data_IF_158240342692
#
_entry.id   IF_158240342692
#
_cell.length_a   1.000
_cell.length_b   1.000
_cell.length_c   1.000
_cell.angle_alpha   90.00
_cell.angle_beta   90.00
_cell.angle_gamma   90.00
#
_symmetry.space_group_name_H-M   'P 1'
#
loop_
_entity.id
_entity.type
_entity.pdbx_description
1 polymer ?
#
# COMPACT_ATOMS: atom_id res chain seq x y z
N UNK A 1 8.75 -14.29 -9.65
CA UNK A 1 8.92 -14.05 -8.30
C UNK A 1 10.28 -15.68 -8.26
N UNK A 2 10.70 -15.05 -7.46
CA UNK A 2 11.81 -16.01 -7.38
C UNK A 2 11.74 -17.61 -6.85
N UNK A 3 11.95 -18.63 -8.04
CA UNK A 3 11.88 -20.14 -7.55
C UNK A 3 10.64 -20.34 -7.62
N UNK A 4 10.06 -19.65 -8.05
CA UNK A 4 8.79 -20.05 -8.26
C UNK A 4 8.24 -21.06 -9.27
N UNK A 5 9.05 -20.47 -10.88
CA UNK A 5 9.02 -21.92 -11.85
C UNK A 5 9.68 -22.90 -11.65
N UNK A 6 10.86 -22.87 -10.44
CA UNK A 6 11.26 -24.85 -10.43
C UNK A 6 10.76 -25.27 -9.50
N UNK A 7 9.68 -24.50 -8.74
CA UNK A 7 8.70 -25.24 -7.49
C UNK A 7 7.84 -26.28 -8.37
N UNK A 8 6.71 -24.91 -9.62
CA UNK A 8 5.73 -25.24 -10.06
C UNK A 8 6.44 -26.63 -11.09
N UNK A 9 7.42 -26.58 -11.88
CA UNK A 9 8.73 -27.84 -12.45
C UNK A 9 8.10 -28.78 -12.01
N UNK A 10 8.78 -29.11 -10.40
CA UNK A 10 8.82 -29.98 -9.76
C UNK A 10 7.37 -30.74 -9.19
N UNK A 11 6.40 -29.84 -8.93
CA UNK A 11 5.16 -30.59 -8.34
C UNK A 11 4.08 -30.96 -9.52
N UNK A 12 4.79 -30.07 -10.94
CA UNK A 12 3.79 -30.69 -12.18
C UNK A 12 4.27 -31.95 -12.41
N UNK A 13 5.71 -31.93 -12.67
CA UNK A 13 6.47 -33.13 -12.92
C UNK A 13 6.25 -34.53 -12.31
N UNK A 14 5.66 -34.29 -10.41
CA UNK A 14 5.25 -35.14 -9.63
C UNK A 14 3.86 -35.59 -9.88
N UNK A 15 2.97 -34.92 -10.54
CA UNK A 15 1.66 -35.61 -10.32
C UNK A 15 1.27 -34.81 -9.31
N UNK A 16 1.69 -33.78 -8.95
CA UNK A 16 0.72 -33.15 -7.35
C UNK A 16 0.01 -31.88 -7.49
N UNK A 17 -0.10 -31.29 -8.91
CA UNK A 17 -0.31 -30.32 -9.31
C UNK A 17 -0.78 -30.48 -10.58
N UNK A 18 -2.03 -29.80 -10.83
CA UNK A 18 -2.85 -29.64 -11.79
C UNK A 18 -3.45 -28.84 -12.19
N UNK A 19 -3.64 -27.58 -13.79
CA UNK A 19 -4.83 -27.08 -13.73
C UNK A 19 -5.72 -27.12 -14.21
N UNK A 20 -7.11 -26.62 -14.00
CA UNK A 20 -8.09 -27.01 -14.96
C UNK A 20 -9.34 -26.00 -14.49
N UNK A 21 -10.04 -26.02 -16.17
CA UNK A 21 -11.26 -24.85 -15.54
C UNK A 21 -12.90 -26.00 -15.13
N UNK A 22 -12.67 -27.35 -15.50
CA UNK A 22 -13.51 -28.41 -14.86
C UNK A 22 -13.84 -28.15 -13.41
N UNK A 23 -14.81 -27.19 -12.76
CA UNK A 23 -15.04 -26.86 -11.32
C UNK A 23 -15.75 -28.04 -10.59
N UNK A 24 -16.33 -29.23 -11.60
CA UNK A 24 -16.85 -30.48 -10.77
C UNK A 24 -16.22 -31.18 -10.23
N UNK A 25 -14.41 -31.26 -10.36
CA UNK A 25 -13.36 -31.82 -9.52
C UNK A 25 -13.62 -31.29 -7.89
N UNK A 26 -14.26 -30.14 -7.92
CA UNK A 26 -14.22 -29.16 -6.27
C UNK A 26 -14.74 -30.55 -5.71
N UNK A 27 -15.71 -31.73 -5.85
CA UNK A 27 -16.09 -32.33 -5.39
C UNK A 27 -15.27 -33.86 -4.85
N UNK A 28 -14.03 -33.73 -5.30
CA UNK A 28 -13.34 -35.04 -5.20
C UNK A 28 -12.01 -34.40 -3.85
N UNK A 29 -12.61 -32.91 -3.70
CA UNK A 29 -11.26 -32.15 -2.64
C UNK A 29 -12.24 -32.50 -1.11
N UNK A 30 -10.63 -33.24 -0.39
CA UNK A 30 -11.06 -32.54 0.79
C UNK A 30 -11.23 -30.96 1.85
N UNK A 31 -10.61 -30.04 0.75
CA UNK A 31 -10.33 -28.67 1.21
C UNK A 31 -10.35 -27.69 -0.28
N UNK A 32 -10.74 -26.57 0.06
CA UNK A 32 -10.87 -25.88 -1.10
C UNK A 32 -10.32 -24.31 -0.65
N UNK A 33 -9.67 -23.72 -1.39
CA UNK A 33 -9.40 -22.79 -1.10
C UNK A 33 -9.74 -21.45 -2.11
N UNK A 34 -10.05 -20.34 -1.73
CA UNK A 34 -10.08 -19.34 -2.54
C UNK A 34 -9.49 -18.37 -2.19
N UNK A 35 -8.28 -18.52 -3.78
CA UNK A 35 -7.47 -17.19 -3.44
C UNK A 35 -7.65 -16.29 -4.64
N UNK A 36 -9.12 -15.74 -4.93
CA UNK A 36 -9.50 -14.64 -5.83
C UNK A 36 -9.48 -13.18 -5.38
N UNK A 37 -8.52 -12.53 -6.81
CA UNK A 37 -8.35 -11.30 -6.58
C UNK A 37 -9.66 -10.57 -6.16
N UNK A 38 -9.93 -10.00 -5.50
CA UNK A 38 -11.00 -8.46 -5.10
C UNK A 38 -10.53 -7.54 -5.44
N UNK A 39 -10.57 -6.71 -6.69
CA UNK A 39 -10.41 -5.35 -7.35
C UNK A 39 -11.70 -4.42 -6.72
N UNK A 40 -11.35 -3.31 -7.03
CA UNK A 40 -12.46 -2.47 -6.77
C UNK A 40 -13.31 -1.99 -8.00
N UNK A 41 -14.17 -1.83 -8.03
CA UNK A 41 -15.55 -1.40 -8.95
C UNK A 41 -15.58 0.14 -9.04
N UNK A 42 -14.86 0.65 -7.98
CA UNK A 42 -15.00 2.25 -8.30
C UNK A 42 -13.25 2.79 -7.19
N UNK A 43 -12.63 2.90 -7.98
CA UNK A 43 -11.09 3.32 -6.96
C UNK A 43 -11.47 5.19 -6.12
N UNK A 44 -12.06 5.62 -6.39
CA UNK A 44 -12.63 6.74 -5.81
C UNK A 44 -13.58 6.34 -4.79
N UNK A 45 -14.57 5.90 -4.98
CA UNK A 45 -15.78 5.65 -4.00
C UNK A 45 -15.03 4.34 -2.83
N UNK A 46 -14.11 3.52 -3.35
CA UNK A 46 -13.63 2.35 -2.90
C UNK A 46 -14.51 1.57 -2.50
N UNK A 47 -15.03 1.00 -3.59
CA UNK A 47 -16.16 0.15 -3.28
C UNK A 47 -15.52 -1.14 -3.77
N UNK A 48 -15.34 -2.28 -3.07
CA UNK A 48 -15.02 -3.28 -3.71
C UNK A 48 -15.55 -4.31 -4.53
N UNK A 49 -15.01 -4.58 -5.69
CA UNK A 49 -15.65 -5.26 -6.72
C UNK A 49 -15.41 -6.96 -5.98
N UNK A 50 -16.67 -7.68 -5.59
CA UNK A 50 -16.88 -8.87 -5.22
C UNK A 50 -17.47 -9.77 -6.33
N UNK A 51 -17.35 -8.94 -7.36
CA UNK A 51 -18.27 -10.10 -8.78
C UNK A 51 -17.34 -11.28 -8.53
N UNK A 52 -16.15 -11.47 -8.87
CA UNK A 52 -15.32 -12.60 -9.14
C UNK A 52 -15.35 -13.33 -8.02
N UNK A 53 -15.38 -12.77 -6.18
CA UNK A 53 -15.14 -13.77 -5.30
C UNK A 53 -16.43 -14.50 -5.38
N UNK A 54 -17.45 -13.93 -5.78
CA UNK A 54 -18.76 -13.96 -5.78
C UNK A 54 -19.26 -15.33 -6.78
N UNK A 55 -18.60 -15.37 -7.98
CA UNK A 55 -18.75 -16.40 -9.14
C UNK A 55 -17.87 -17.53 -8.62
N UNK A 56 -16.67 -17.02 -7.96
CA UNK A 56 -15.93 -18.30 -6.98
C UNK A 56 -16.90 -19.01 -6.00
N UNK A 57 -17.18 -18.30 -4.98
CA UNK A 57 -18.39 -19.14 -4.10
C UNK A 57 -19.51 -19.68 -4.39
N UNK A 58 -19.67 -19.37 -5.63
CA UNK A 58 -21.14 -20.29 -6.52
C UNK A 58 -20.30 -21.54 -7.23
N UNK A 59 -19.41 -21.15 -7.48
CA UNK A 59 -18.37 -22.54 -8.38
C UNK A 59 -18.23 -23.65 -7.09
N UNK A 60 -17.60 -22.83 -6.12
CA UNK A 60 -17.36 -23.70 -4.80
C UNK A 60 -18.75 -24.60 -4.44
N UNK A 61 -19.74 -23.55 -3.83
CA UNK A 61 -20.99 -24.14 -3.79
C UNK A 61 -21.45 -24.92 -4.07
N UNK A 62 -21.64 -25.32 -5.77
CA UNK A 62 -22.34 -26.09 -6.50
C UNK A 62 -21.66 -27.09 -6.33
N UNK A 63 -20.19 -27.87 -6.02
CA UNK A 63 -19.78 -28.84 -6.28
C UNK A 63 -19.40 -28.84 -5.04
N UNK A 64 -19.53 -28.51 -3.67
CA UNK A 64 -19.22 -28.81 -2.64
C UNK A 64 -19.88 -30.27 -2.17
N UNK A 65 -18.91 -31.10 -1.41
CA UNK A 65 -19.88 -32.06 -0.24
C UNK A 65 -19.74 -32.07 0.74
N UNK A 66 -19.66 -32.84 1.74
CA UNK A 66 -20.30 -33.23 3.18
C UNK A 66 -18.39 -33.61 3.56
N UNK A 67 -18.28 -32.78 4.59
CA UNK A 67 -16.78 -32.37 5.56
C UNK A 67 -16.47 -31.92 4.53
N UNK A 68 -16.56 -31.42 3.45
CA UNK A 68 -14.99 -30.15 2.93
C UNK A 68 -14.86 -29.29 3.71
N UNK A 69 -13.36 -28.77 3.71
CA UNK A 69 -13.11 -27.74 4.29
C UNK A 69 -13.11 -26.36 3.14
N UNK A 70 -13.45 -25.62 3.51
CA UNK A 70 -14.01 -24.36 2.71
C UNK A 70 -12.60 -22.92 3.32
N UNK A 71 -11.76 -22.25 2.39
CA UNK A 71 -11.24 -21.56 3.54
C UNK A 71 -11.33 -20.11 1.93
N UNK A 72 -10.76 -19.13 2.71
CA UNK A 72 -11.25 -17.98 2.27
C UNK A 72 -9.93 -17.15 2.07
N UNK A 73 -9.23 -16.81 1.31
CA UNK A 73 -7.45 -16.39 1.44
C UNK A 73 -8.22 -14.69 0.67
N UNK A 74 -8.95 -14.64 0.20
CA UNK A 74 -9.11 -13.45 -0.22
C UNK A 74 -9.08 -12.46 0.44
N UNK A 75 -8.40 -11.30 -0.02
CA UNK A 75 -9.07 -9.59 1.11
C UNK A 75 -10.04 -9.29 1.09
N UNK A 76 -11.07 -9.59 2.31
CA UNK A 76 -12.58 -9.30 2.65
C UNK A 76 -12.73 -8.21 3.69
N UNK A 77 -14.39 -7.34 3.52
CA UNK A 77 -14.39 -6.81 4.38
C UNK A 77 -14.77 -7.41 5.70
N UNK A 78 -14.61 -7.28 7.39
CA UNK A 78 -14.98 -8.03 8.11
C UNK A 78 -16.72 -8.57 8.00
N UNK A 79 -16.89 -9.64 8.69
CA UNK A 79 -18.23 -10.16 8.36
C UNK A 79 -18.45 -11.00 6.93
N UNK A 80 -17.77 -11.12 6.11
CA UNK A 80 -17.99 -12.21 4.83
C UNK A 80 -18.34 -13.11 4.76
N UNK A 81 -16.88 -13.52 5.42
CA UNK A 81 -16.93 -15.45 5.93
C UNK A 81 -17.87 -15.60 6.84
N UNK A 82 -18.85 -14.83 7.69
CA UNK A 82 -19.70 -15.29 8.36
C UNK A 82 -21.26 -14.73 7.72
N UNK A 83 -21.11 -14.22 6.43
CA UNK A 83 -22.47 -13.61 5.77
C UNK A 83 -22.73 -13.47 4.62
N UNK A 84 -22.28 -13.05 3.66
CA UNK A 84 -22.59 -13.07 2.32
C UNK A 84 -21.71 -14.54 1.56
N UNK A 85 -20.37 -15.15 2.02
CA UNK A 85 -19.80 -15.95 1.67
C UNK A 85 -20.34 -17.32 2.47
N UNK A 86 -20.99 -17.55 3.06
CA UNK A 86 -21.46 -18.76 3.83
C UNK A 86 -22.99 -18.52 3.15
N UNK A 87 -23.87 -17.72 3.07
CA UNK A 87 -24.90 -17.57 2.50
C UNK A 87 -24.61 -18.43 1.23
N UNK A 88 -24.18 -17.60 0.03
CA UNK A 88 -23.86 -18.15 -0.60
C UNK A 88 -23.27 -20.05 -1.10
N UNK A 89 -22.44 -20.01 -0.24
CA UNK A 89 -21.80 -21.44 -0.24
C UNK A 89 -23.34 -22.31 0.40
N UNK A 90 -24.05 -21.98 1.11
CA UNK A 90 -25.64 -23.15 1.26
C UNK A 90 -26.47 -23.18 0.79
N UNK A 91 -26.60 -21.66 0.26
CA UNK A 91 -28.29 -21.81 -0.89
C UNK A 91 -27.67 -22.68 -2.25
N UNK A 92 -26.30 -22.96 -2.73
CA UNK A 92 -25.54 -23.54 -4.09
C UNK A 92 -25.35 -24.94 -3.75
N UNK A 93 -25.01 -25.13 -2.82
CA UNK A 93 -24.27 -26.69 -1.99
C UNK A 93 -25.90 -26.96 -1.51
N UNK A 94 -26.86 -26.60 -0.76
CA UNK A 94 -28.07 -27.26 -0.14
C UNK A 94 -27.07 -27.53 1.47
N UNK A 95 -25.83 -27.47 1.67
CA UNK A 95 -25.00 -27.89 2.68
C UNK A 95 -25.17 -26.67 4.05
N UNK A 96 -24.98 -27.26 5.18
CA UNK A 96 -24.99 -26.29 6.34
C UNK A 96 -23.72 -26.06 7.20
N UNK A 97 -23.11 -24.76 7.16
CA UNK A 97 -21.95 -24.67 7.58
C UNK A 97 -21.86 -24.77 8.77
N UNK A 98 -20.33 -25.04 9.30
CA UNK A 98 -20.08 -25.95 10.56
C UNK A 98 -20.76 -26.58 11.05
N UNK A 99 -21.81 -27.15 10.17
CA UNK A 99 -22.06 -28.68 10.72
C UNK A 99 -22.02 -29.80 9.49
N UNK A 100 -22.58 -29.60 8.21
CA UNK A 100 -21.79 -30.45 6.72
C UNK A 100 -20.56 -30.13 6.50
N UNK A 101 -20.09 -29.02 6.58
CA UNK A 101 -18.82 -28.56 6.01
C UNK A 101 -18.38 -27.74 7.02
N UNK A 102 -16.99 -27.18 6.82
CA UNK A 102 -16.17 -26.55 7.81
C UNK A 102 -16.12 -25.17 6.75
N UNK A 103 -16.25 -23.88 7.43
CA UNK A 103 -16.00 -22.63 6.81
C UNK A 103 -14.73 -21.79 7.26
N UNK A 104 -13.65 -21.52 6.59
CA UNK A 104 -12.76 -20.80 7.51
C UNK A 104 -12.38 -19.35 6.34
N UNK A 105 -11.14 -18.32 7.03
CA UNK A 105 -10.85 -17.30 6.46
C UNK A 105 -9.11 -17.46 7.06
N UNK A 106 -8.43 -17.52 5.88
CA UNK A 106 -6.85 -17.23 6.17
C UNK A 106 -6.57 -16.32 5.21
N UNK A 107 -6.50 -15.26 5.93
CA UNK A 107 -5.88 -13.64 4.89
C UNK A 107 -4.54 -14.28 4.66
N UNK A 108 -3.96 -13.80 3.64
CA UNK A 108 -2.41 -14.03 3.06
C UNK A 108 -1.77 -12.42 3.51
N UNK A 109 -0.25 -12.63 3.75
CA UNK A 109 0.49 -11.53 4.25
C UNK A 109 1.79 -11.92 3.43
N UNK A 110 1.68 -11.58 2.13
CA UNK A 110 2.59 -11.72 1.17
C UNK A 110 3.31 -10.32 0.37
N UNK A 111 4.28 -10.45 0.09
CA UNK A 111 5.01 -9.31 -1.14
C UNK A 111 5.50 -9.61 -1.98
N UNK A 112 5.40 -9.42 -3.26
CA UNK A 112 5.92 -9.78 -4.88
C UNK A 112 7.50 -9.50 -4.63
N UNK A 113 8.37 -10.51 -5.08
CA UNK A 113 9.96 -10.63 -4.64
C UNK A 113 10.37 -11.58 -3.69
N UNK A 114 8.78 -12.04 -3.07
CA UNK A 114 9.54 -12.93 -1.65
C UNK A 114 8.16 -13.73 -1.08
N UNK A 115 7.25 -13.81 -2.78
CA UNK A 115 6.10 -14.80 -2.06
C UNK A 115 5.91 -16.11 -1.40
N UNK A 116 7.11 -16.86 -1.67
CA UNK A 116 7.41 -18.38 -1.79
C UNK A 116 8.02 -18.66 0.18
N UNK A 117 8.80 -17.41 0.08
CA UNK A 117 9.08 -17.80 1.32
C UNK A 117 8.20 -16.85 2.17
N UNK A 118 7.83 -15.43 2.03
CA UNK A 118 6.93 -15.05 2.97
C UNK A 118 5.79 -16.13 3.85
N UNK A 119 5.11 -17.13 2.73
CA UNK A 119 4.22 -18.02 3.16
C UNK A 119 4.59 -18.94 3.82
N UNK A 120 6.45 -19.10 4.17
CA UNK A 120 7.37 -20.50 4.23
C UNK A 120 7.58 -19.80 5.67
N UNK A 121 7.76 -18.64 5.87
CA UNK A 121 8.39 -18.23 7.04
C UNK A 121 7.80 -17.12 7.88
N UNK A 122 6.53 -16.66 7.43
CA UNK A 122 5.90 -15.26 8.48
C UNK A 122 4.69 -16.49 9.49
N UNK A 123 4.14 -15.95 10.23
CA UNK A 123 2.72 -16.29 11.16
C UNK A 123 2.04 -16.31 10.55
N UNK A 124 0.69 -17.28 10.11
CA UNK A 124 -0.21 -17.35 9.23
C UNK A 124 -1.41 -17.21 10.45
N UNK A 125 -2.12 -16.33 9.76
CA UNK A 125 -3.97 -16.14 11.00
C UNK A 125 -4.57 -16.76 10.19
N UNK A 126 -5.06 -18.02 11.02
CA UNK A 126 -6.70 -18.89 10.43
C UNK A 126 -7.45 -18.54 11.40
N UNK A 127 -8.58 -18.54 10.83
CA UNK A 127 -9.62 -18.50 11.69
C UNK A 127 -10.91 -19.34 11.27
N UNK A 128 -11.70 -20.05 11.93
CA UNK A 128 -13.04 -20.62 11.63
C UNK A 128 -14.53 -19.94 12.24
N UNK A 129 -15.59 -20.71 11.00
CA UNK A 129 -16.54 -20.07 11.90
C UNK A 129 -16.80 -20.49 13.21
N UNK A 130 -16.19 -21.60 13.19
CA UNK A 130 -16.15 -22.52 14.83
C UNK A 130 -14.93 -22.73 14.94
N UNK A 131 -15.03 -23.27 16.25
CA UNK A 131 -13.46 -24.12 16.80
C UNK A 131 -12.83 -25.71 15.65
N UNK A 132 -13.67 -26.47 15.62
CA UNK A 132 -13.78 -27.81 14.14
C UNK A 132 -13.40 -27.00 12.95
N UNK A 133 -13.69 -26.07 12.22
CA UNK A 133 -13.51 -25.40 11.27
C UNK A 133 -12.12 -25.18 11.63
N UNK A 134 -11.62 -24.09 12.16
CA UNK A 134 -10.25 -23.74 12.76
C UNK A 134 -9.48 -24.91 12.89
N UNK A 135 -9.74 -25.84 13.30
CA UNK A 135 -8.46 -27.00 13.56
C UNK A 135 -8.87 -27.41 12.38
N UNK A 136 -9.19 -27.90 11.52
CA UNK A 136 -9.33 -28.12 10.11
C UNK A 136 -8.65 -27.39 9.44
N UNK A 137 -8.89 -26.08 9.45
CA UNK A 137 -7.71 -25.38 8.57
C UNK A 137 -6.10 -24.96 8.97
N UNK A 138 -5.99 -24.90 10.39
CA UNK A 138 -5.14 -25.71 11.08
C UNK A 138 -4.17 -26.51 10.42
N UNK A 139 -4.82 -27.80 10.39
CA UNK A 139 -4.45 -29.19 9.81
C UNK A 139 -3.96 -28.64 8.16
N UNK A 140 -4.22 -28.04 7.47
CA UNK A 140 -4.32 -27.25 6.09
C UNK A 140 -3.09 -26.64 5.90
N UNK A 141 -3.21 -25.66 7.02
CA UNK A 141 -1.66 -24.59 6.67
C UNK A 141 -0.59 -24.90 7.41
N UNK A 142 -0.61 -26.04 8.36
CA UNK A 142 0.88 -26.38 9.05
C UNK A 142 1.90 -26.72 8.17
N UNK A 143 1.31 -27.83 7.05
CA UNK A 143 2.62 -28.58 6.34
C UNK A 143 3.53 -27.69 5.51
N UNK A 144 2.61 -26.00 5.09
CA UNK A 144 3.34 -25.46 4.33
C UNK A 144 4.63 -24.32 5.20
N UNK A 145 4.39 -24.10 6.19
CA UNK A 145 4.91 -23.38 7.12
C UNK A 145 6.62 -24.33 7.62
N UNK A 146 7.54 -23.71 7.60
CA UNK A 146 9.20 -23.84 7.77
C UNK A 146 9.40 -23.31 9.11
N UNK A 147 8.93 -21.69 9.66
CA UNK A 147 9.28 -21.27 10.35
C UNK A 147 7.78 -20.37 10.95
N UNK A 148 7.12 -19.71 10.14
CA UNK A 148 5.94 -19.47 11.01
C UNK A 148 5.19 -20.50 11.60
N UNK A 149 4.32 -19.50 12.43
CA UNK A 149 3.75 -20.46 13.54
C UNK A 149 2.17 -19.71 12.75
N UNK A 150 1.13 -20.86 12.68
CA UNK A 150 -0.41 -20.96 13.11
C UNK A 150 -1.09 -20.11 14.69
N UNK A 151 -1.88 -19.01 13.97
CA UNK A 151 -1.98 -18.14 14.42
C UNK A 151 -3.88 -18.41 14.69
N UNK A 152 -4.39 -19.64 15.71
CA UNK A 152 -6.19 -19.74 15.39
C UNK A 152 -6.97 -18.58 15.89
N UNK A 153 -8.00 -18.47 15.59
CA UNK A 153 -9.06 -17.21 16.12
C UNK A 153 -9.86 -17.13 15.25
N UNK A 154 -11.23 -16.30 15.40
CA UNK A 154 -12.60 -16.64 14.63
C UNK A 154 -12.29 -16.17 13.56
N UNK A 155 -13.06 -16.80 12.09
CA UNK A 155 -13.13 -16.00 10.78
C UNK A 155 -13.00 -14.45 10.90
N UNK A 156 -13.83 -14.27 11.91
CA UNK A 156 -13.89 -12.53 11.54
C UNK A 156 -13.11 -11.68 12.51
N UNK A 157 -12.38 -12.64 13.38
CA UNK A 157 -11.07 -11.74 14.09
C UNK A 157 -10.14 -11.98 12.86
N UNK A 158 -10.03 -12.84 11.92
CA UNK A 158 -9.00 -13.22 11.50
C UNK A 158 -9.31 -12.08 10.31
N UNK A 159 -10.61 -11.68 9.75
CA UNK A 159 -10.58 -10.34 8.82
C UNK A 159 -10.48 -9.53 9.15
N UNK A 160 -10.75 -8.83 10.48
CA UNK A 160 -10.21 -7.85 11.41
C UNK A 160 -9.04 -7.79 11.52
N UNK A 161 -8.31 -9.03 11.76
CA UNK A 161 -6.45 -8.59 11.58
C UNK A 161 -6.25 -8.01 10.47
N UNK A 162 -6.16 -8.35 9.38
CA UNK A 162 -6.17 -8.22 7.93
C UNK A 162 -6.59 -6.34 7.86
N UNK A 163 -7.72 -6.32 8.31
CA UNK A 163 -7.59 -4.74 8.00
C UNK A 163 -7.18 -4.20 8.86
N UNK A 164 -7.26 -4.44 10.16
CA UNK A 164 -6.16 -3.38 11.45
C UNK A 164 -4.61 -3.66 11.51
N UNK A 165 -4.42 -4.32 10.67
CA UNK A 165 -2.88 -4.34 10.18
C UNK A 165 -2.25 -3.19 9.62
N UNK A 166 -3.40 -3.45 8.62
CA UNK A 166 -3.11 -2.06 7.37
C UNK A 166 -3.71 -0.76 7.65
N UNK A 167 -4.45 -0.40 8.41
CA UNK A 167 -5.32 0.63 9.20
C UNK A 167 -3.84 0.81 9.95
N UNK A 168 -3.35 -0.05 10.72
CA UNK A 168 -2.47 0.54 11.87
C UNK A 168 -1.04 1.29 11.36
N UNK A 169 -0.95 0.19 10.27
CA UNK A 169 0.21 1.00 9.25
C UNK A 169 0.13 2.35 8.64
N UNK A 170 -1.29 2.69 8.35
CA UNK A 170 -1.75 3.87 7.40
C UNK A 170 -1.77 5.07 8.65
N UNK A 171 -1.92 4.47 9.85
CA UNK A 171 -2.33 5.72 10.94
C UNK A 171 -0.72 5.87 11.11
N UNK A 172 0.49 4.69 11.57
CA UNK A 172 1.45 5.39 11.65
C UNK A 172 2.66 6.20 11.06
N UNK A 173 1.97 6.18 9.30
CA UNK A 173 2.09 6.84 8.30
C UNK A 173 1.91 8.27 8.69
N UNK A 174 0.83 7.94 8.77
CA UNK A 174 -0.28 10.03 8.84
C UNK A 174 -0.12 10.58 10.52
N UNK A 175 0.89 10.12 11.14
CA UNK A 175 1.45 10.38 12.44
C UNK A 175 2.87 10.96 12.25
N UNK A 176 3.33 10.12 11.02
CA UNK A 176 5.41 10.68 10.99
C UNK A 176 4.55 12.07 10.19
N UNK A 177 3.95 11.74 9.34
CA UNK A 177 3.52 13.14 7.88
C UNK A 177 3.32 14.16 8.58
N UNK A 178 2.14 14.30 9.72
CA UNK A 178 1.46 15.25 10.71
C UNK A 178 2.59 15.95 11.29
N UNK A 179 3.32 15.09 12.02
CA UNK A 179 4.61 15.40 12.68
C UNK A 179 5.67 16.20 12.07
N UNK A 180 5.69 15.69 10.36
CA UNK A 180 6.60 16.49 9.53
C UNK A 180 5.77 17.83 9.43
N UNK A 181 4.61 18.35 8.96
CA UNK A 181 3.68 19.42 8.64
C UNK A 181 4.31 19.85 10.21
N UNK A 182 4.51 19.65 11.18
CA UNK A 182 4.41 20.49 12.74
C UNK A 182 6.03 20.66 12.30
N UNK A 183 6.98 19.99 12.02
CA UNK A 183 8.53 20.38 12.05
C UNK A 183 8.58 21.49 11.26
N UNK A 184 7.59 21.21 10.21
CA UNK A 184 7.89 22.55 8.97
C UNK A 184 7.57 23.86 9.34
N UNK A 185 6.19 23.78 10.06
CA UNK A 185 5.77 25.36 11.02
C UNK A 185 6.75 26.02 11.78
N UNK A 186 7.48 24.64 12.67
CA UNK A 186 8.55 25.02 13.90
C UNK A 186 9.78 25.23 13.09
N UNK A 187 10.24 25.57 12.17
CA UNK A 187 11.75 25.19 11.70
C UNK A 187 12.29 24.27 12.08
N UNK A 188 11.63 22.92 12.42
CA UNK A 188 12.55 21.68 13.19
C UNK A 188 13.23 20.84 11.47
N UNK A 189 13.76 20.06 11.92
CA UNK A 189 13.75 18.70 11.32
C UNK A 189 13.71 17.48 11.69
N UNK A 190 12.27 17.10 11.50
CA UNK A 190 11.47 15.72 11.63
C UNK A 190 12.32 14.76 11.61
N UNK A 191 13.22 14.48 10.69
CA UNK A 191 14.08 13.27 10.87
C UNK A 191 14.89 13.19 12.40
N UNK A 192 15.57 14.38 12.90
CA UNK A 192 16.09 14.15 14.15
C UNK A 192 14.95 13.86 15.01
N UNK A 193 13.97 14.86 15.44
CA UNK A 193 12.90 14.42 16.46
C UNK A 193 12.38 12.54 15.95
N UNK A 194 12.23 12.58 14.70
CA UNK A 194 12.33 10.65 14.43
C UNK A 194 13.32 9.87 15.14
N UNK A 195 14.40 10.31 14.82
CA UNK A 195 15.60 9.63 16.06
C UNK A 195 15.34 9.06 17.02
N UNK A 196 15.05 10.45 17.29
CA UNK A 196 15.00 10.74 18.70
C UNK A 196 13.76 9.71 19.20
N UNK A 197 12.62 9.71 19.12
CA UNK A 197 11.68 9.01 18.99
C UNK A 197 12.54 7.76 18.88
N UNK A 198 12.68 7.20 17.89
CA UNK A 198 12.91 5.79 17.63
C UNK A 198 13.94 5.68 18.81
N UNK A 199 14.85 5.81 19.15
CA UNK A 199 15.84 6.10 20.16
C UNK A 199 15.48 4.92 21.19
N UNK A 200 14.02 4.83 21.64
CA UNK A 200 12.93 3.85 22.64
C UNK A 200 12.77 2.62 22.42
N UNK A 201 13.77 1.73 22.48
CA UNK A 201 13.21 0.03 22.40
C UNK A 201 12.91 -0.77 23.46
N UNK A 202 12.25 -1.87 22.82
CA UNK A 202 12.03 -2.77 23.41
C UNK A 202 10.46 -2.60 23.39
N UNK A 203 10.00 -4.27 24.03
CA UNK A 203 8.49 -4.49 23.79
C UNK A 203 7.23 -3.73 24.50
N UNK A 204 6.69 -3.00 23.62
CA UNK A 204 5.15 -2.21 24.80
C UNK A 204 6.03 -0.91 24.72
N UNK A 205 7.69 -0.55 25.12
CA UNK A 205 8.29 0.72 24.86
C UNK A 205 8.29 1.58 23.53
N UNK A 206 8.79 0.77 22.52
CA UNK A 206 8.80 1.27 20.90
C UNK A 206 7.91 2.09 20.12
N UNK A 207 7.97 3.26 19.98
CA UNK A 207 7.25 3.95 19.16
C UNK A 207 6.56 3.53 17.64
N UNK A 208 7.85 2.96 17.21
CA UNK A 208 7.81 2.24 16.35
C UNK A 208 7.31 3.21 14.87
N UNK A 209 7.89 4.60 14.77
CA UNK A 209 7.16 5.64 14.24
C UNK A 209 8.10 5.38 12.53
N UNK A 210 7.60 5.82 11.39
CA UNK A 210 7.79 5.45 10.61
C UNK A 210 8.24 6.27 9.99
N UNK A 211 8.39 6.70 8.00
CA UNK A 211 9.04 7.31 7.72
C UNK A 211 7.94 8.40 6.99
N UNK A 212 7.96 9.76 7.49
CA UNK A 212 7.22 11.20 6.53
C UNK A 212 7.26 10.71 4.95
N UNK A 213 6.76 10.52 4.10
CA UNK A 213 6.54 11.17 2.59
C UNK A 213 5.67 11.96 1.32
N UNK A 214 5.43 11.74 0.34
CA UNK A 214 4.86 12.21 -0.26
C UNK A 214 3.34 12.14 -0.80
N UNK A 215 3.12 11.05 0.49
CA UNK A 215 1.77 10.37 0.02
C UNK A 215 1.97 9.08 0.53
N UNK A 216 0.76 8.26 0.21
CA UNK A 216 0.47 6.33 0.21
C UNK A 216 -0.17 6.28 -0.88
N UNK A 217 0.53 4.75 -1.39
CA UNK A 217 0.05 4.57 -2.22
C UNK A 217 -0.20 2.42 -2.18
N UNK A 218 -0.49 2.19 -3.25
CA UNK A 218 -1.18 0.66 -3.30
C UNK A 218 -2.37 0.44 -2.87
N UNK A 219 -3.29 -0.98 -3.14
CA UNK A 219 -4.60 -0.54 -2.69
C UNK A 219 -4.46 -0.90 -1.24
N UNK A 220 -4.13 -1.97 -0.79
CA UNK A 220 -4.57 -2.09 1.19
C UNK A 220 -4.87 -1.11 1.74
N UNK A 221 -3.30 -0.22 1.82
CA UNK A 221 -3.54 1.07 3.02
C UNK A 221 -4.11 2.14 2.92
N UNK A 222 -4.87 2.36 1.03
CA UNK A 222 -5.99 3.12 1.38
C UNK A 222 -6.96 2.66 1.30
N UNK A 223 -7.39 1.74 1.50
CA UNK A 223 -8.65 1.15 1.82
C UNK A 223 -9.26 0.35 2.98
N UNK A 224 -8.50 -0.23 3.44
CA UNK A 224 -8.70 -1.13 4.86
C UNK A 224 -9.17 -0.94 5.73
N UNK A 225 -8.33 1.01 6.28
CA UNK A 225 -9.15 1.73 7.48
C UNK A 225 -10.99 1.65 7.02
N UNK A 226 -11.25 1.95 5.93
CA UNK A 226 -12.75 1.76 5.33
C UNK A 226 -13.56 0.36 5.30
N UNK A 227 -12.64 -0.54 5.18
CA UNK A 227 -13.03 -2.03 5.30
C UNK A 227 -13.58 -1.97 6.75
N UNK A 228 -12.40 -1.99 7.90
CA UNK A 228 -12.39 -1.84 9.23
C UNK A 228 -13.95 -1.34 9.47
N UNK A 229 -13.68 -0.10 9.18
CA UNK A 229 -14.96 0.94 9.61
C UNK A 229 -15.92 0.09 9.44
N UNK A 230 -16.36 -0.30 8.01
CA UNK A 230 -18.04 -0.63 7.45
C UNK A 230 -18.35 -2.11 7.97
N UNK A 231 -17.11 -2.85 8.14
CA UNK A 231 -17.28 -4.02 8.98
C UNK A 231 -17.82 -3.66 10.96
N UNK A 232 -17.01 -2.58 11.74
CA UNK A 232 -17.46 -2.25 12.51
C UNK A 232 -18.95 -1.56 12.26
N UNK A 233 -19.49 -0.91 11.39
CA UNK A 233 -20.88 -0.70 11.53
C UNK A 233 -21.99 -1.64 10.54
N UNK A 234 -21.74 -2.28 10.16
CA UNK A 234 -22.42 -3.58 9.87
C UNK A 234 -22.60 -4.25 10.82
N UNK A 235 -21.62 -5.04 11.53
CA UNK A 235 -21.67 -6.21 12.80
C UNK A 235 -21.41 -5.42 13.73
N UNK A 236 -21.74 -4.32 14.23
CA UNK A 236 -22.17 -3.85 15.43
C UNK A 236 -22.91 -2.98 15.61
N UNK A 237 -24.19 -3.40 14.75
CA UNK A 237 -25.76 -2.54 14.69
C UNK A 237 -25.76 -1.43 14.81
N UNK A 238 -25.43 -0.70 14.73
CA UNK A 238 -25.13 1.02 15.17
C UNK A 238 -24.74 0.99 17.35
N UNK A 239 -24.17 0.06 17.52
CA UNK A 239 -24.10 0.10 18.79
C UNK A 239 -23.02 0.56 19.61
N UNK A 240 -22.12 0.88 18.29
CA UNK A 240 -20.43 1.30 19.01
C UNK A 240 -20.59 2.98 19.40
N UNK A 241 -20.19 2.44 20.81
CA UNK A 241 -20.69 3.80 21.66
C UNK A 241 -18.65 4.06 21.96
N UNK A 242 -18.99 5.29 20.99
CA UNK A 242 -17.98 6.41 20.65
C UNK A 242 -18.42 7.69 20.42
N UNK A 243 -16.98 8.72 20.67
CA UNK A 243 -17.48 9.96 21.04
C UNK A 243 -17.97 10.46 19.42
N UNK A 244 -19.80 10.88 20.07
CA UNK A 244 -20.44 11.26 18.97
C UNK A 244 -20.41 12.24 18.26
N UNK A 245 -20.47 11.97 16.68
CA UNK A 245 -19.90 13.01 15.68
C UNK A 245 -18.18 13.36 15.45
N UNK A 246 -18.07 12.92 16.11
CA UNK A 246 -16.45 12.40 15.39
C UNK A 246 -16.18 11.72 14.53
N UNK A 247 -14.97 12.40 13.71
CA UNK A 247 -14.41 11.44 12.59
C UNK A 247 -13.04 10.47 13.63
N UNK A 248 -13.38 8.83 13.45
CA UNK A 248 -12.39 8.18 13.51
C UNK A 248 -10.90 8.19 13.22
N UNK A 249 -10.21 8.05 13.87
CA UNK A 249 -8.85 8.17 13.86
C UNK A 249 -8.40 7.74 12.69
N UNK A 250 -8.88 6.25 12.44
CA UNK A 250 -8.45 6.07 11.03
C UNK A 250 -8.72 6.87 9.94
N UNK A 251 -9.71 7.49 10.11
CA UNK A 251 -10.92 8.02 9.13
C UNK A 251 -9.53 9.50 8.89
N UNK A 252 -9.30 10.16 9.77
CA UNK A 252 -8.55 11.29 9.79
C UNK A 252 -7.00 11.06 9.66
N UNK A 253 -6.26 10.10 9.51
CA UNK A 253 -5.17 9.01 8.83
C UNK A 253 -5.29 9.42 7.89
N UNK A 254 -6.45 8.68 6.60
CA UNK A 254 -6.49 8.57 5.38
C UNK A 254 -6.53 9.98 5.03
N UNK A 255 -7.08 11.28 5.71
CA UNK A 255 -6.97 12.40 5.16
C UNK A 255 -5.93 12.87 5.40
N UNK A 256 -4.85 13.03 6.47
CA UNK A 256 -3.94 13.56 6.23
C UNK A 256 -3.01 12.76 4.94
N UNK A 257 -2.83 11.55 4.98
CA UNK A 257 -2.12 10.77 4.15
C UNK A 257 -2.12 11.54 2.59
N UNK A 258 -3.47 11.40 2.25
CA UNK A 258 -4.07 12.21 1.35
C UNK A 258 -4.21 13.17 0.55
N UNK A 259 -3.90 14.46 2.11
CA UNK A 259 -3.07 15.66 1.82
C UNK A 259 -1.79 15.76 0.91
N UNK A 260 -1.16 14.11 1.74
CA UNK A 260 0.64 14.98 1.36
C UNK A 260 0.58 15.35 0.03
N UNK A 261 0.49 14.89 -1.42
CA UNK A 261 0.13 14.67 -2.66
C UNK A 261 0.48 16.60 -2.60
N UNK A 262 -0.76 17.02 -2.02
CA UNK A 262 -1.37 18.37 -2.07
C UNK A 262 0.09 19.41 -1.40
N UNK A 263 0.74 18.87 -0.44
CA UNK A 263 1.53 19.13 0.11
C UNK A 263 2.86 19.27 -0.65
N UNK A 264 3.29 18.62 -1.32
CA UNK A 264 3.87 18.11 -2.18
C UNK A 264 4.08 19.47 -3.23
N UNK A 265 2.87 19.84 -3.78
CA UNK A 265 2.37 20.92 -5.05
C UNK A 265 2.84 21.77 -3.71
N UNK A 266 2.07 22.66 -2.62
CA UNK A 266 2.23 23.37 -1.73
C UNK A 266 4.23 24.23 -1.89
N UNK A 267 4.65 23.16 -1.53
CA UNK A 267 6.27 22.99 -1.26
C UNK A 267 6.90 23.50 -2.85
N UNK A 268 6.40 23.00 -3.34
CA UNK A 268 6.92 23.32 -4.96
C UNK A 268 6.61 24.60 -5.39
N UNK A 269 5.52 25.90 -5.64
CA UNK A 269 4.81 27.09 -5.68
C UNK A 269 6.15 27.30 -4.39
N UNK A 270 6.25 27.08 -3.01
CA UNK A 270 6.89 28.33 -2.67
C UNK A 270 8.27 27.81 -3.04
N UNK A 271 8.61 26.85 -3.60
CA UNK A 271 9.96 26.82 -4.46
C UNK A 271 10.39 27.76 -5.49
N UNK A 272 9.25 27.39 -6.38
CA UNK A 272 9.16 28.51 -7.12
C UNK A 272 9.06 30.21 -7.47
N UNK A 273 8.15 30.16 -6.77
CA UNK A 273 8.30 31.89 -5.93
C UNK A 273 9.52 32.34 -5.15
N UNK A 274 9.95 31.21 -4.50
CA UNK A 274 11.51 31.90 -3.67
C UNK A 274 12.54 31.72 -5.27
N UNK A 275 12.39 31.07 -6.22
CA UNK A 275 13.14 31.47 -7.56
C UNK A 275 12.72 32.30 -8.38
N UNK A 276 11.74 33.05 -8.16
CA UNK A 276 11.06 34.31 -8.95
C UNK A 276 10.38 33.89 -9.93
N UNK A 277 9.82 32.73 -9.82
CA UNK A 277 8.92 31.60 -10.81
C UNK A 277 7.92 31.52 -10.39
N UNK A 278 6.26 31.64 -11.54
CA UNK A 278 5.63 30.67 -11.06
C UNK A 278 5.31 29.33 -11.63
N UNK A 279 4.35 28.73 -11.43
CA UNK A 279 3.72 27.19 -11.78
C UNK A 279 3.56 27.70 -13.12
N UNK A 280 2.84 28.66 -13.88
CA UNK A 280 2.63 28.62 -15.44
C UNK A 280 3.95 28.87 -16.37
N UNK A 281 3.86 27.82 -17.03
CA UNK A 281 5.21 27.87 -17.87
C UNK A 281 6.34 27.09 -17.37
N UNK A 282 6.64 26.72 -15.90
CA UNK A 282 7.47 25.79 -15.94
C UNK A 282 7.34 24.53 -15.91
N UNK A 283 9.03 23.64 -16.26
CA UNK A 283 9.28 22.67 -16.57
C UNK A 283 9.56 22.03 -14.90
N UNK A 284 8.25 20.98 -14.95
CA UNK A 284 8.78 19.92 -13.71
C UNK A 284 8.62 18.44 -14.26
N UNK A 285 10.96 18.24 -13.63
CA UNK A 285 11.20 16.82 -13.55
C UNK A 285 10.67 16.24 -12.35
N UNK A 286 9.42 15.32 -12.77
CA UNK A 286 8.70 14.35 -11.74
C UNK A 286 9.68 12.76 -11.55
N UNK A 287 10.25 12.45 -10.39
CA UNK A 287 10.95 11.76 -10.00
C UNK A 287 10.77 10.70 -9.57
N UNK A 288 9.97 10.23 -10.11
CA UNK A 288 9.27 8.25 -9.15
C UNK A 288 8.05 8.44 -9.66
N UNK A 289 7.61 6.98 -10.50
CA UNK A 289 5.77 6.95 -10.66
C UNK A 289 5.22 5.53 -9.77
N UNK A 290 6.11 5.01 -9.43
CA UNK A 290 5.47 3.96 -8.44
C UNK A 290 5.62 4.47 -7.16
N UNK A 291 4.82 3.92 -6.39
CA UNK A 291 4.64 4.59 -5.34
C UNK A 291 5.95 3.68 -3.94
N UNK A 292 6.15 2.54 -5.00
CA UNK A 292 7.28 1.70 -3.73
C UNK A 292 8.76 1.76 -4.48
N UNK A 293 10.07 2.23 -3.67
CA UNK A 293 11.34 1.64 -3.56
C UNK A 293 11.78 0.61 -4.28
N UNK A 294 11.98 1.07 -5.54
CA UNK A 294 12.82 -0.13 -6.47
C UNK A 294 11.61 -1.31 -7.17
N UNK A 295 10.43 -0.93 -7.52
CA UNK A 295 9.40 -1.52 -7.71
C UNK A 295 8.44 -0.48 -9.30
N UNK A 296 8.17 -1.42 -9.89
CA UNK A 296 6.80 -0.95 -10.88
C UNK A 296 5.52 -0.72 -10.76
N UNK A 297 5.38 -0.94 -9.26
CA UNK A 297 3.79 -0.94 -8.80
C UNK A 297 3.04 0.72 -8.74
N UNK A 298 2.34 1.12 -9.37
CA UNK A 298 2.17 2.31 -10.26
C UNK A 298 0.40 2.61 -9.49
N UNK A 299 -0.16 1.19 -8.68
CA UNK A 299 -1.42 1.62 -8.07
C UNK A 299 -1.49 2.61 -7.38
N UNK A 300 -2.60 3.47 -7.18
CA UNK A 300 -3.14 4.85 -6.32
C UNK A 300 -1.79 5.73 -6.13
N UNK A 301 -1.34 5.74 -7.38
CA UNK A 301 0.58 6.41 -6.52
C UNK A 301 -0.17 7.95 -6.57
N UNK A 302 0.67 8.34 -5.08
CA UNK A 302 0.55 9.37 -4.78
C UNK A 302 1.32 10.51 -5.49
N UNK A 303 1.79 10.29 -6.89
CA UNK A 303 2.62 11.01 -7.68
C UNK A 303 1.16 11.97 -9.14
N UNK A 304 0.15 11.04 -9.16
CA UNK A 304 -1.12 11.45 -10.16
C UNK A 304 -1.91 11.94 -9.70
N UNK A 305 -2.14 12.53 -7.99
CA UNK A 305 -2.84 14.33 -7.54
C UNK A 305 -1.93 15.45 -7.79
N UNK A 306 -0.49 14.78 -7.50
CA UNK A 306 0.84 15.86 -7.95
C UNK A 306 0.59 16.49 -9.34
N UNK A 307 0.62 15.36 -10.58
CA UNK A 307 0.80 15.98 -11.52
C UNK A 307 -0.17 16.64 -12.20
N UNK A 308 -2.10 16.21 -11.55
CA UNK A 308 -3.23 17.16 -12.09
C UNK A 308 -2.52 18.29 -11.62
N UNK A 309 -2.22 18.64 -10.31
CA UNK A 309 -2.08 19.92 -10.05
C UNK A 309 -1.40 20.61 -10.67
N UNK A 310 -0.48 20.43 -10.75
CA UNK A 310 0.67 20.87 -11.65
C UNK A 310 0.48 21.31 -13.13
N UNK A 311 -0.06 20.39 -13.65
CA UNK A 311 -0.63 20.51 -15.03
C UNK A 311 -1.68 21.43 -15.18
N UNK A 312 -2.74 21.67 -13.53
CA UNK A 312 -3.65 22.48 -13.94
C UNK A 312 -3.38 23.86 -13.86
N UNK A 313 -2.06 24.28 -13.28
CA UNK A 313 -1.67 25.63 -13.02
C UNK A 313 -0.61 25.69 -14.24
N UNK A 314 -0.62 24.69 -15.34
CA UNK A 314 0.01 25.67 -16.59
C UNK A 314 1.39 25.17 -16.15
N UNK A 315 1.71 23.86 -15.53
CA UNK A 315 3.35 23.64 -15.37
C UNK A 315 3.39 22.46 -16.61
N UNK A 316 4.88 21.96 -17.00
CA UNK A 316 5.07 21.25 -17.92
C UNK A 316 5.33 20.35 -17.23
N UNK A 317 4.64 19.04 -17.17
CA UNK A 317 5.50 17.77 -16.34
C UNK A 317 5.85 16.59 -17.14
N UNK A 318 7.01 15.63 -16.86
CA UNK A 318 8.28 15.20 -17.40
C UNK A 318 8.34 13.68 -16.36
N UNK A 319 7.70 12.78 -16.63
CA UNK A 319 8.02 11.33 -15.52
C UNK A 319 8.99 10.87 -15.67
N UNK A 320 9.76 10.80 -15.15
CA UNK A 320 10.70 9.83 -14.92
C UNK A 320 10.23 8.64 -13.70
N UNK A 321 10.75 7.24 -14.35
CA UNK A 321 10.89 5.99 -13.16
C UNK A 321 10.97 4.54 -14.28
N UNK A 322 12.24 4.47 -13.54
CA UNK A 322 13.52 3.32 -14.47
C UNK A 322 12.71 1.96 -13.95
N UNK A 323 11.68 1.89 -13.11
CA UNK A 323 11.45 1.00 -13.31
C UNK A 323 9.79 0.37 -14.15
N UNK A 324 9.06 1.56 -14.14
CA UNK A 324 7.81 1.59 -15.04
C UNK A 324 7.52 1.64 -16.17
N UNK A 325 7.57 0.26 -17.23
CA UNK A 325 7.31 0.53 -18.45
C UNK A 325 6.58 1.04 -19.39
N UNK A 326 5.62 1.68 -18.64
CA UNK A 326 4.22 2.67 -19.07
C UNK A 326 2.92 2.48 -18.43
N UNK A 327 2.04 3.41 -18.41
CA UNK A 327 1.20 3.69 -17.89
C UNK A 327 -0.01 4.43 -18.60
N UNK A 328 -1.49 4.04 -18.58
CA UNK A 328 -2.14 4.10 -19.77
C UNK A 328 -2.26 6.25 -19.80
N UNK A 329 -2.08 6.72 -21.11
CA UNK A 329 -2.12 8.24 -21.16
C UNK A 329 -1.55 9.17 -20.65
N UNK A 330 -0.09 8.31 -19.99
CA UNK A 330 0.89 9.02 -19.33
C UNK A 330 1.97 8.60 -20.04
N UNK A 331 3.21 9.66 -20.29
CA UNK A 331 4.35 9.16 -21.08
C UNK A 331 5.25 8.74 -19.55
N UNK A 332 6.22 8.11 -19.49
CA UNK A 332 7.18 7.61 -18.88
C UNK A 332 8.14 7.81 -18.90
N UNK A 333 9.21 8.40 -18.71
CA UNK A 333 10.76 8.36 -19.23
C UNK A 333 11.91 7.15 -18.71
N UNK A 334 12.51 6.84 -19.10
CA UNK A 334 13.73 5.95 -18.94
C UNK A 334 15.04 6.58 -18.24
N UNK A 335 15.28 8.18 -19.59
CA UNK A 335 16.10 8.36 -19.62
C UNK A 335 15.95 9.76 -18.70
N UNK A 336 16.72 9.51 -17.13
CA UNK A 336 16.84 10.68 -15.82
C UNK A 336 17.24 11.47 -16.98
N UNK A 337 18.31 11.77 -17.54
CA UNK A 337 19.46 13.12 -18.19
C UNK A 337 17.97 14.02 -19.09
N UNK A 338 17.53 13.48 -19.99
CA UNK A 338 16.53 14.04 -20.88
C UNK A 338 15.38 14.47 -19.31
N UNK A 339 14.71 14.06 -19.06
CA UNK A 339 14.02 14.44 -17.89
C UNK A 339 14.37 15.14 -17.38
N UNK A 340 15.96 15.82 -16.69
CA UNK A 340 15.87 17.12 -16.34
C UNK A 340 16.48 17.84 -16.81
N UNK A 341 16.24 17.80 -18.27
CA UNK A 341 17.44 18.56 -19.06
C UNK A 341 16.31 20.17 -19.05
N UNK A 342 16.59 21.27 -18.80
CA UNK A 342 16.16 22.49 -18.60
C UNK A 342 14.80 22.36 -18.14
N UNK A 343 15.08 21.61 -16.69
CA UNK A 343 13.73 21.33 -15.99
C UNK A 343 14.39 22.79 -14.69
N UNK A 344 12.79 23.25 -14.03
CA UNK A 344 12.85 24.65 -13.41
C UNK A 344 12.66 23.83 -12.09
N UNK A 345 12.15 22.67 -11.98
CA UNK A 345 12.08 21.89 -10.67
C UNK A 345 12.11 20.68 -10.84
N UNK A 346 12.81 20.39 -9.84
CA UNK A 346 12.88 18.42 -9.58
C UNK A 346 12.39 18.22 -8.41
N UNK A 347 11.20 17.16 -8.45
CA UNK A 347 10.05 16.69 -7.85
C UNK A 347 10.60 15.19 -7.36
N UNK A 348 10.64 14.91 -5.79
CA UNK A 348 11.16 13.05 -5.58
C UNK A 348 9.69 12.74 -5.16
N UNK A 349 9.35 11.79 -6.03
CA UNK A 349 8.08 11.10 -5.37
C UNK A 349 8.56 9.38 -4.98
N UNK A 350 9.46 9.09 -5.66
CA UNK A 350 9.48 7.57 -4.98
C UNK A 350 11.21 7.42 -4.73
N UNK A 351 11.84 7.05 -3.57
CA UNK A 351 12.94 6.81 -2.94
C UNK A 351 13.82 5.64 -3.64
N UNK A 352 13.36 5.32 -5.11
CA UNK A 352 14.50 5.30 -6.03
C UNK A 352 16.27 5.33 -6.20
N UNK A 353 17.04 3.84 -5.61
CA UNK A 353 18.09 3.99 -5.36
C UNK A 353 18.77 4.84 -6.26
N UNK A 354 18.50 5.02 -7.89
CA UNK A 354 18.81 6.35 -9.20
C UNK A 354 18.73 7.35 -7.99
N UNK A 355 18.06 7.78 -7.51
CA UNK A 355 17.40 9.62 -7.27
C UNK A 355 18.87 9.41 -6.16
N UNK A 356 18.79 8.70 -5.05
CA UNK A 356 19.74 8.40 -4.11
C UNK A 356 21.24 8.71 -4.28
N UNK A 357 21.42 8.53 -5.27
CA UNK A 357 23.08 8.76 -5.90
C UNK A 357 22.86 10.01 -7.16
N UNK A 358 21.64 11.10 -6.79
CA UNK A 358 21.71 12.33 -7.58
C UNK A 358 23.04 13.07 -7.46
N UNK A 359 23.92 13.50 -8.21
CA UNK A 359 25.04 14.51 -8.11
C UNK A 359 24.02 16.09 -7.76
N UNK A 360 24.24 16.64 -7.39
CA UNK A 360 23.99 17.86 -7.57
C UNK A 360 24.47 18.94 -8.46
N UNK A 361 25.90 19.04 -8.33
CA UNK A 361 26.39 19.84 -9.66
C UNK A 361 25.90 18.89 -11.30
N UNK A 362 25.92 17.67 -11.47
CA UNK A 362 25.06 17.66 -12.42
C UNK A 362 23.92 17.65 -13.04
N UNK A 363 23.15 17.37 -12.07
CA UNK A 363 21.37 18.29 -11.74
C UNK A 363 21.35 19.66 -12.20
N UNK A 364 22.22 20.07 -11.87
CA UNK A 364 22.30 21.50 -11.94
C UNK A 364 22.78 21.92 -13.20
N UNK A 365 24.02 21.56 -13.62
CA UNK A 365 24.37 21.72 -15.31
C UNK A 365 23.28 21.14 -16.40
N UNK A 366 22.72 20.07 -15.86
CA UNK A 366 21.43 19.61 -17.11
C UNK A 366 20.36 20.55 -16.88
N UNK A 367 19.58 21.00 -15.49
CA UNK A 367 18.71 22.06 -15.67
C UNK A 367 19.02 23.16 -16.42
N UNK A 368 20.56 23.47 -16.62
CA UNK A 368 20.84 24.86 -16.94
C UNK A 368 20.11 26.21 -16.58
N UNK A 369 19.59 26.00 -15.40
CA UNK A 369 18.96 26.85 -14.21
C UNK A 369 20.22 27.33 -13.82
N UNK A 370 19.73 29.25 -13.06
CA UNK A 370 20.80 29.72 -12.39
C UNK A 370 20.02 29.28 -10.86
N UNK A 371 18.98 29.07 -10.29
CA UNK A 371 18.13 28.85 -9.01
C UNK A 371 17.43 27.57 -8.87
N UNK A 372 17.62 26.15 -9.54
CA UNK A 372 16.48 25.44 -9.78
C UNK A 372 15.90 25.36 -8.52
N UNK A 373 14.92 24.64 -8.61
CA UNK A 373 14.55 24.09 -7.46
C UNK A 373 14.30 22.64 -7.28
N UNK A 374 14.26 21.74 -6.03
CA UNK A 374 14.15 20.64 -5.71
C UNK A 374 13.54 20.63 -4.80
N UNK A 375 12.27 19.06 -4.69
CA UNK A 375 11.43 18.97 -3.72
C UNK A 375 11.20 17.73 -3.21
N UNK A 376 11.92 17.04 -2.42
CA UNK A 376 12.42 16.34 -2.13
C UNK A 376 11.01 15.39 -0.84
N UNK A 377 10.34 14.68 -1.47
CA UNK A 377 9.06 13.80 -0.49
C UNK A 377 9.46 12.91 -0.47
N UNK A 378 10.78 12.46 -0.24
CA UNK A 378 11.43 10.91 0.08
C UNK A 378 12.16 10.86 1.49
N UNK A 379 13.28 12.10 1.25
CA UNK A 379 14.51 12.86 1.77
C UNK A 379 15.59 11.51 1.60
N UNK A 380 15.79 11.70 0.31
CA UNK A 380 17.00 10.96 -0.34
C UNK A 380 18.00 11.65 -0.87
N UNK A 381 17.91 12.89 -1.01
CA UNK A 381 19.24 14.13 -1.16
C UNK A 381 19.62 14.69 0.06
N UNK A 382 20.79 14.80 0.20
CA UNK A 382 21.19 15.54 1.26
C UNK A 382 21.14 17.52 0.53
N UNK A 383 20.34 17.72 1.65
CA UNK A 383 19.68 19.62 1.37
C UNK A 383 20.73 20.29 0.89
N UNK A 384 22.26 20.11 1.97
CA UNK A 384 22.97 20.80 2.04
C UNK A 384 24.20 20.69 1.29
N UNK A 385 23.99 19.86 0.23
CA UNK A 385 24.68 19.74 -1.17
C UNK A 385 24.39 19.90 -1.99
N UNK A 386 22.75 20.24 -2.30
CA UNK A 386 22.12 21.08 -3.29
C UNK A 386 21.87 22.32 -3.04
N UNK A 387 22.01 23.34 -1.72
CA UNK A 387 21.83 24.46 -1.96
C UNK A 387 23.48 24.53 -2.10
N UNK A 388 24.29 23.68 -1.64
CA UNK A 388 25.94 24.76 -1.74
C UNK A 388 26.12 25.16 -3.18
N UNK A 389 25.61 24.21 -4.29
CA UNK A 389 25.47 24.72 -5.87
C UNK A 389 24.04 24.93 -6.03
N UNK A 390 23.29 25.72 -5.64
CA UNK A 390 23.01 27.25 -5.95
C UNK A 390 21.08 26.73 -5.72
N UNK A 391 20.76 25.63 -5.43
CA UNK A 391 19.26 24.90 -5.77
C UNK A 391 18.22 25.61 -4.71
N UNK A 392 17.41 26.08 -4.86
CA UNK A 392 15.89 25.92 -3.78
C UNK A 392 15.91 24.82 -3.28
N UNK A 393 15.95 24.27 -2.18
CA UNK A 393 15.31 23.19 -1.75
C UNK A 393 14.35 23.68 -0.71
N UNK A 394 13.55 22.16 -0.97
CA UNK A 394 12.46 22.10 -0.03
C UNK A 394 12.37 20.87 0.09
N UNK A 395 11.99 20.13 1.03
CA UNK A 395 11.10 18.62 1.32
C UNK A 395 10.07 18.70 2.45
N UNK A 396 9.83 17.41 2.63
CA UNK A 396 8.76 17.13 3.78
C UNK A 396 9.35 17.00 5.24
N UNK A 397 9.11 17.89 5.99
CA UNK A 397 9.55 17.68 7.27
C UNK A 397 10.75 18.39 7.55
N UNK A 398 11.52 18.95 6.52
CA UNK A 398 12.24 19.97 6.85
C UNK A 398 12.37 20.96 6.79
N UNK A 399 11.73 21.57 7.97
CA UNK A 399 11.49 23.06 9.03
C UNK A 399 13.25 23.72 8.69
N UNK A 400 13.92 22.81 9.08
CA UNK A 400 15.29 23.55 9.31
C UNK A 400 16.11 23.88 7.88
N UNK A 401 15.79 23.89 6.63
CA UNK A 401 16.00 23.75 5.30
C UNK A 401 15.17 24.46 4.02
N UNK A 402 13.93 24.44 4.41
CA UNK A 402 12.45 24.66 3.73
C UNK A 402 12.76 26.50 3.11
N UNK A 403 13.19 27.32 4.67
CA UNK A 403 13.73 28.65 4.27
C UNK A 403 15.12 28.57 4.23
N UNK A 404 16.00 27.96 4.29
CA UNK A 404 17.99 28.11 3.66
C UNK A 404 17.78 29.81 3.03
N UNK A 405 18.84 30.29 3.55
CA UNK A 405 19.24 31.60 2.24
C UNK A 405 19.49 31.05 1.36
N UNK A 406 19.10 32.11 0.68
CA UNK A 406 19.51 31.99 -1.12
C UNK A 406 21.06 32.87 -1.59
N UNK A 407 21.68 32.45 -2.09
CA UNK A 407 23.06 32.92 -1.84
C UNK A 407 23.08 33.72 -3.38
N UNK A 408 23.47 34.92 -2.83
CA UNK A 408 23.21 35.85 -3.97
C UNK A 408 24.29 35.68 -5.05
#
# INVERSE_FOLDING_TARGET
EPGLDDLLGRVVGAGKFRCTSDFSQIAECDAVTLAIQTPFKDQKDLIPDFSALIEGLRAAGGHLSEGTLVVLESTVTPGTTTGMAREILEEESGLVAGEEFCLAHAPERVMVGRLLKNIQEHDRIVGGIDDVSTARAVELYSPVLTMGKIIPMTATAAEVTKTAENAFRDLQIAAANQLALHCEAMGVNVYDVRAGIDSLKGDGITRAILWPGAGVGGHCLTKDSWHLERGAQVLGNGDLWYPHGAESIFGVARKINEFMPRHMVHLTIEGLKRAGMSPEGATVALLGWAFIQNSDDTRNTPAEPYLAAMEEMGAEVRIHDPFVDGYPGIEIFHDLNATLAGADVVTIFTGHHHYVSLDPARVKELSGKERPVIVDGRNVVDPDAFIRVGFIYKGIGRGDKNSHPIRQ
#
